data_IF_561506251747
#
_entry.id   IF_561506251747
#
_cell.length_a   1.000
_cell.length_b   1.000
_cell.length_c   1.000
_cell.angle_alpha   90.00
_cell.angle_beta   90.00
_cell.angle_gamma   90.00
#
_symmetry.space_group_name_H-M   'P 1'
#
loop_
_entity.id
_entity.type
_entity.pdbx_description
1 polymer ?
#
# COMPACT_ATOMS: atom_id res chain seq x y z
N UNK A 1 21.97 2.97 -14.85
CA UNK A 1 20.43 1.81 -15.21
C UNK A 1 19.86 1.52 -13.49
N UNK A 2 18.78 0.74 -13.49
CA UNK A 2 18.19 0.47 -12.39
C UNK A 2 18.70 -1.00 -12.61
N UNK A 3 19.66 -1.20 -11.09
CA UNK A 3 20.08 -2.26 -10.84
C UNK A 3 20.39 -3.08 -9.88
N UNK A 4 20.26 -4.32 -9.70
CA UNK A 4 20.72 -4.96 -8.57
C UNK A 4 21.39 -4.38 -7.26
N UNK A 5 22.68 -4.43 -8.23
CA UNK A 5 23.94 -3.98 -7.07
C UNK A 5 23.57 -3.04 -6.90
N UNK A 6 23.86 -1.71 -7.58
CA UNK A 6 23.21 -0.48 -6.74
C UNK A 6 22.16 -0.38 -5.63
N UNK A 7 21.03 -1.30 -5.82
CA UNK A 7 20.46 -0.89 -4.94
C UNK A 7 20.64 -1.59 -3.41
N UNK A 8 21.96 -2.68 -3.61
CA UNK A 8 22.33 -3.46 -2.57
C UNK A 8 23.15 -2.65 -2.03
N UNK A 9 24.00 -1.99 -2.59
CA UNK A 9 24.69 -0.95 -1.89
C UNK A 9 24.77 -0.10 -1.36
N UNK A 10 23.54 0.91 -1.86
CA UNK A 10 22.67 1.29 -1.27
C UNK A 10 22.46 0.80 0.43
N UNK A 11 21.80 -0.95 0.30
CA UNK A 11 21.15 -0.87 1.48
C UNK A 11 22.00 -1.72 2.40
N UNK A 12 23.21 -2.13 1.90
CA UNK A 12 24.11 -2.30 2.66
C UNK A 12 25.17 -1.13 3.37
N UNK A 13 25.02 0.13 2.45
CA UNK A 13 26.15 1.16 2.94
C UNK A 13 25.85 1.39 4.25
N UNK A 14 26.41 1.88 5.33
CA UNK A 14 26.55 1.74 6.99
C UNK A 14 27.23 2.92 6.84
N UNK A 15 28.14 4.23 6.16
CA UNK A 15 28.51 5.07 6.27
C UNK A 15 27.61 5.83 6.65
N UNK A 16 27.63 6.91 8.11
CA UNK A 16 26.61 8.11 8.21
C UNK A 16 26.74 9.42 7.36
N UNK A 17 27.82 9.37 6.40
CA UNK A 17 27.97 10.40 5.68
C UNK A 17 27.23 10.50 4.47
N UNK A 18 27.27 9.05 3.66
CA UNK A 18 26.91 8.60 2.93
C UNK A 18 25.35 8.95 3.06
N UNK A 19 24.63 8.40 4.24
CA UNK A 19 23.54 8.30 4.93
C UNK A 19 23.03 9.28 4.74
N UNK A 20 23.81 10.66 5.64
CA UNK A 20 23.12 11.59 5.40
C UNK A 20 23.14 12.24 4.31
N UNK A 21 24.31 12.23 3.65
CA UNK A 21 24.10 13.19 1.87
C UNK A 21 23.03 12.10 0.61
N UNK A 22 22.58 10.97 1.10
CA UNK A 22 21.36 9.80 0.55
C UNK A 22 20.24 10.90 0.94
N UNK A 23 20.12 11.24 2.38
CA UNK A 23 18.81 12.25 2.80
C UNK A 23 18.37 13.17 3.06
N UNK A 24 19.86 13.65 2.52
CA UNK A 24 19.61 15.19 2.57
C UNK A 24 19.19 15.19 0.66
N UNK A 25 19.84 14.81 0.12
CA UNK A 25 19.80 14.65 -1.67
C UNK A 25 17.90 14.38 -1.34
N UNK A 26 17.21 13.31 -0.60
CA UNK A 26 16.04 12.88 -0.74
C UNK A 26 15.44 14.01 -0.52
N UNK A 27 15.26 15.09 0.77
CA UNK A 27 14.68 15.70 0.95
C UNK A 27 14.68 16.92 -0.04
N UNK A 28 15.56 17.39 -0.62
CA UNK A 28 15.67 18.54 -1.56
C UNK A 28 14.41 18.23 -2.90
N UNK A 29 14.68 17.05 -3.37
CA UNK A 29 13.84 16.50 -4.19
C UNK A 29 12.54 16.27 -3.60
N UNK A 30 12.33 16.11 -2.80
CA UNK A 30 10.71 16.00 -2.03
C UNK A 30 10.37 17.69 -2.19
N UNK A 31 10.98 18.30 -1.55
CA UNK A 31 10.50 19.87 -1.65
C UNK A 31 10.19 20.35 -2.93
N UNK A 32 11.41 19.83 -3.81
CA UNK A 32 11.00 20.50 -5.27
C UNK A 32 9.81 19.96 -5.81
N UNK A 33 9.42 18.80 -5.71
CA UNK A 33 8.05 18.26 -6.34
C UNK A 33 6.88 18.30 -5.87
N UNK A 34 6.97 18.71 -3.89
CA UNK A 34 5.73 18.10 -3.63
C UNK A 34 5.64 19.89 -2.52
N UNK A 35 6.65 20.51 -2.12
CA UNK A 35 6.76 21.31 -1.37
C UNK A 35 6.59 21.01 0.18
N UNK A 36 6.38 21.53 0.89
CA UNK A 36 6.28 21.01 2.06
C UNK A 36 4.93 20.43 2.86
N UNK A 37 3.97 20.23 1.86
CA UNK A 37 2.70 19.58 1.68
C UNK A 37 2.68 17.96 2.13
N UNK A 38 1.64 17.76 3.33
CA UNK A 38 1.54 16.40 3.45
C UNK A 38 -0.14 16.06 3.24
N UNK A 39 -0.26 15.03 2.29
CA UNK A 39 -1.50 14.40 2.23
C UNK A 39 -1.89 13.27 3.26
N UNK A 40 -2.90 13.97 3.80
CA UNK A 40 -3.72 13.00 4.93
C UNK A 40 -4.80 11.85 4.15
N UNK A 41 -4.77 10.77 4.55
CA UNK A 41 -5.76 9.38 4.67
C UNK A 41 -6.19 9.12 5.70
N UNK A 42 -7.04 8.65 6.11
CA UNK A 42 -7.85 7.37 6.91
C UNK A 42 -8.04 5.99 6.37
N UNK A 43 -7.43 4.91 6.96
CA UNK A 43 -7.53 3.94 6.67
C UNK A 43 -9.02 3.11 7.36
N UNK A 44 -10.03 2.61 6.42
CA UNK A 44 -11.25 2.56 7.75
C UNK A 44 -11.76 0.85 7.11
N UNK A 45 -11.63 -0.18 7.80
CA UNK A 45 -11.94 -1.80 7.57
C UNK A 45 -13.43 -1.73 7.53
N UNK A 46 -14.14 -1.88 6.53
CA UNK A 46 -14.94 -2.40 6.26
C UNK A 46 -15.61 -3.96 6.54
N UNK A 47 -14.75 -4.41 6.72
CA UNK A 47 -14.86 -6.35 6.86
C UNK A 47 -13.62 -7.02 7.00
N UNK A 48 -13.62 -7.59 7.64
CA UNK A 48 -12.23 -8.46 8.29
C UNK A 48 -12.41 -10.12 7.57
N UNK A 49 -13.29 -10.44 7.21
CA UNK A 49 -13.62 -11.48 6.34
C UNK A 49 -13.13 -12.11 5.18
N UNK A 50 -11.46 -13.29 5.39
CA UNK A 50 -11.16 -13.30 4.29
C UNK A 50 -10.69 -14.66 3.67
N UNK A 51 -11.13 -14.93 2.64
CA UNK A 51 -10.97 -17.00 2.25
C UNK A 51 -9.48 -16.70 2.01
N UNK A 52 -8.27 -16.03 1.63
CA UNK A 52 -6.90 -16.37 1.71
C UNK A 52 -6.01 -16.85 3.17
N UNK A 53 -5.48 -17.72 2.67
CA UNK A 53 -4.66 -18.15 4.16
C UNK A 53 -3.10 -17.83 3.33
N UNK A 54 -3.11 -16.47 4.42
CA UNK A 54 -1.69 -15.90 3.97
C UNK A 54 -0.94 -16.08 5.38
N UNK A 55 0.37 -16.97 5.34
CA UNK A 55 0.79 -17.08 6.91
C UNK A 55 1.37 -16.05 7.73
N UNK A 56 1.24 -14.61 7.24
CA UNK A 56 2.10 -13.24 7.79
C UNK A 56 0.43 -12.38 8.16
N UNK A 57 -0.77 -12.90 7.55
CA UNK A 57 -1.97 -12.01 7.98
C UNK A 57 -2.63 -12.47 9.14
N UNK A 58 -2.69 -11.65 10.03
CA UNK A 58 -3.82 -11.78 10.82
C UNK A 58 -5.60 -12.05 10.39
N UNK A 59 -5.69 -11.97 9.80
CA UNK A 59 -7.18 -11.89 8.78
C UNK A 59 -7.71 -13.56 7.92
N UNK A 60 -5.95 -13.92 8.31
CA UNK A 60 -6.20 -15.28 6.59
C UNK A 60 -7.35 -15.79 7.61
N UNK A 61 -7.82 -16.76 6.17
CA UNK A 61 -9.47 -17.99 6.62
C UNK A 61 -9.13 -19.24 7.80
N UNK A 62 -8.35 -19.75 8.28
CA UNK A 62 -7.79 -20.38 9.27
C UNK A 62 -7.60 -19.83 10.83
N UNK A 63 -7.43 -18.44 11.13
CA UNK A 63 -7.41 -17.64 12.32
C UNK A 63 -8.80 -17.57 12.82
N UNK A 64 -8.79 -18.09 13.98
CA UNK A 64 -10.15 -17.77 14.71
C UNK A 64 -9.83 -16.83 15.15
N UNK A 65 -9.99 -15.17 14.94
CA UNK A 65 -11.01 -14.18 15.54
C UNK A 65 -12.10 -13.73 15.49
N UNK A 66 -12.57 -13.23 15.44
CA UNK A 66 -14.17 -12.02 15.67
C UNK A 66 -14.29 -11.99 14.38
N UNK A 67 -15.30 -12.05 13.00
CA UNK A 67 -15.38 -11.64 12.35
C UNK A 67 -16.71 -10.52 12.17
N UNK A 68 -16.17 -9.43 11.01
CA UNK A 68 -16.95 -8.19 10.93
C UNK A 68 -16.92 -7.99 9.55
N UNK A 69 -18.23 -7.46 9.37
CA UNK A 69 -18.85 -6.37 8.06
C UNK A 69 -19.72 -5.44 8.31
N UNK A 70 -19.24 -4.17 8.19
CA UNK A 70 -19.61 -3.03 8.61
C UNK A 70 -21.32 -2.96 7.77
N UNK A 71 -22.53 -2.68 8.73
CA UNK A 71 -23.61 -2.36 7.92
C UNK A 71 -23.84 -1.20 7.59
N UNK A 72 -24.72 -0.57 6.59
CA UNK A 72 -24.66 0.86 6.05
C UNK A 72 -24.24 1.60 7.15
N UNK A 73 -25.49 1.43 8.16
CA UNK A 73 -25.66 2.67 9.75
C UNK A 73 -24.29 3.17 10.33
N UNK A 74 -23.42 1.71 10.17
CA UNK A 74 -22.26 1.88 10.84
C UNK A 74 -20.95 2.59 9.77
N UNK A 75 -21.10 1.88 8.55
CA UNK A 75 -20.38 2.37 7.59
C UNK A 75 -20.61 4.16 7.21
N UNK A 76 -21.90 5.10 7.97
CA UNK A 76 -21.88 5.79 7.92
C UNK A 76 -21.48 6.19 8.98
N UNK A 77 -21.48 5.82 10.36
CA UNK A 77 -21.04 6.13 11.73
C UNK A 77 -19.94 6.44 11.98
N UNK A 78 -18.86 5.53 11.40
CA UNK A 78 -17.26 5.77 10.89
C UNK A 78 -16.84 6.44 10.30
N UNK A 79 -17.64 6.55 8.58
CA UNK A 79 -17.34 7.79 7.99
C UNK A 79 -17.34 9.05 8.61
N UNK A 80 -18.61 9.50 9.26
CA UNK A 80 -18.49 10.77 9.77
C UNK A 80 -18.12 11.10 10.78
N UNK A 81 -17.05 10.35 11.79
CA UNK A 81 -16.17 10.07 12.32
C UNK A 81 -15.29 10.98 11.99
N UNK A 82 -14.94 10.01 11.22
CA UNK A 82 -13.88 10.43 10.35
C UNK A 82 -13.60 11.50 9.42
N UNK A 83 -14.44 12.15 8.97
CA UNK A 83 -14.85 13.48 8.33
C UNK A 83 -14.88 14.40 8.86
N UNK A 84 -15.61 14.39 10.45
CA UNK A 84 -15.87 15.20 11.62
C UNK A 84 -13.81 15.62 11.82
N UNK A 85 -12.96 14.73 12.17
CA UNK A 85 -11.25 15.22 12.07
C UNK A 85 -10.94 16.11 11.26
N UNK A 86 -11.68 16.30 10.07
CA UNK A 86 -11.01 16.73 8.66
C UNK A 86 -10.11 15.76 8.30
N UNK A 87 -10.57 14.81 8.04
CA UNK A 87 -10.03 13.56 7.10
C UNK A 87 -11.06 13.95 5.54
N UNK A 88 -10.27 14.24 4.54
CA UNK A 88 -10.96 14.47 3.57
C UNK A 88 -10.58 13.15 2.26
N UNK A 89 -9.54 12.06 2.54
CA UNK A 89 -9.08 11.05 1.89
C UNK A 89 -9.16 9.99 2.56
N UNK A 90 -10.43 9.16 2.29
CA UNK A 90 -10.62 7.59 2.74
C UNK A 90 -9.66 6.26 1.67
N UNK A 91 -8.99 5.60 2.56
CA UNK A 91 -8.88 4.28 2.19
C UNK A 91 -9.84 3.43 2.85
N UNK A 92 -10.69 2.77 1.95
CA UNK A 92 -11.67 1.71 2.25
C UNK A 92 -10.87 0.51 2.28
N UNK A 93 -10.92 -0.37 3.49
CA UNK A 93 -10.37 -1.54 3.45
C UNK A 93 -11.47 -3.30 3.75
N UNK A 94 -10.93 -4.10 3.29
CA UNK A 94 -11.46 -5.38 3.10
C UNK A 94 -10.45 -6.75 3.24
N UNK A 95 -10.69 -7.52 4.11
CA UNK A 95 -10.09 -8.87 3.67
C UNK A 95 -11.08 -9.35 2.30
N UNK A 96 -10.25 -10.40 2.06
CA UNK A 96 -10.32 -10.66 0.78
C UNK A 96 -11.29 -12.09 0.54
N UNK A 97 -12.68 -11.15 0.31
CA UNK A 97 -13.89 -12.10 0.41
C UNK A 97 -14.88 -12.17 -0.91
N UNK A 98 -14.23 -12.18 -1.84
CA UNK A 98 -15.76 -12.34 -2.68
C UNK A 98 -16.81 -12.45 -2.50
N UNK A 99 -17.66 -13.19 -1.80
CA UNK A 99 -18.61 -13.59 -0.89
C UNK A 99 -19.04 -12.59 -0.12
N UNK A 100 -18.30 -11.83 0.80
CA UNK A 100 -18.96 -11.32 1.79
C UNK A 100 -18.76 -10.03 1.70
N UNK A 101 -18.10 -9.37 0.67
CA UNK A 101 -17.89 -8.23 0.49
C UNK A 101 -17.33 -8.18 -1.24
N UNK A 102 -18.74 -8.45 -2.00
CA UNK A 102 -19.20 -8.80 -3.55
C UNK A 102 -18.78 -7.04 -3.97
N UNK A 103 -18.79 -6.78 -5.04
CA UNK A 103 -18.64 -5.44 -6.03
C UNK A 103 -19.76 -4.60 -5.75
N UNK A 104 -21.08 -5.14 -5.66
CA UNK A 104 -22.37 -4.44 -5.00
C UNK A 104 -21.96 -3.81 -3.58
N UNK A 105 -21.26 -4.38 -2.83
CA UNK A 105 -21.11 -3.66 -1.39
C UNK A 105 -20.10 -3.17 -1.22
N UNK A 106 -19.29 -3.08 -2.04
CA UNK A 106 -18.26 -2.30 -2.40
C UNK A 106 -18.49 -1.00 -2.88
N UNK A 107 -19.53 -1.05 -4.05
CA UNK A 107 -19.97 0.23 -4.92
C UNK A 107 -21.21 1.17 -3.72
N UNK A 108 -21.79 0.33 -2.87
CA UNK A 108 -22.59 1.04 -2.04
C UNK A 108 -22.08 1.61 -0.82
N UNK A 109 -20.56 1.08 -0.50
CA UNK A 109 -19.64 1.72 0.07
C UNK A 109 -18.69 2.80 0.09
N UNK A 110 -18.91 3.32 -1.43
CA UNK A 110 -18.45 4.20 -1.85
C UNK A 110 -19.16 5.08 -2.57
N UNK A 111 -20.92 4.73 -2.38
CA UNK A 111 -21.81 5.31 -2.37
C UNK A 111 -21.92 6.48 -1.14
N UNK A 112 -22.07 5.79 -0.27
CA UNK A 112 -21.76 6.32 1.39
C UNK A 112 -20.37 7.70 1.42
N UNK A 113 -19.48 6.82 1.01
CA UNK A 113 -17.78 7.79 1.35
C UNK A 113 -18.33 8.91 0.54
N UNK A 114 -18.68 9.19 -0.76
CA UNK A 114 -19.12 10.47 -1.59
C UNK A 114 -19.83 11.35 -0.39
N UNK A 115 -20.64 10.87 -0.07
CA UNK A 115 -21.44 12.51 1.63
C UNK A 115 -20.31 12.63 2.13
N UNK A 116 -18.81 12.13 2.56
CA UNK A 116 -18.08 12.78 3.58
C UNK A 116 -16.85 12.85 2.61
N UNK A 117 -16.19 12.33 1.78
CA UNK A 117 -15.05 12.55 1.63
C UNK A 117 -14.50 12.82 -0.07
N UNK A 118 -13.74 13.80 0.06
CA UNK A 118 -13.37 14.23 -1.42
C UNK A 118 -12.26 12.89 -2.32
N UNK A 119 -11.96 12.39 -1.55
CA UNK A 119 -11.26 11.27 -2.42
C UNK A 119 -11.38 9.99 -1.59
N UNK A 120 -11.41 8.85 -2.84
CA UNK A 120 -11.93 7.71 -2.14
C UNK A 120 -11.08 6.47 -2.66
N UNK A 121 -10.48 5.86 -2.43
CA UNK A 121 -9.65 4.67 -2.85
C UNK A 121 -9.67 3.15 -1.75
N UNK A 122 -9.92 1.95 -2.70
CA UNK A 122 -9.88 0.83 -2.15
C UNK A 122 -8.82 0.59 -1.90
N UNK A 123 -8.30 -0.32 -0.79
CA UNK A 123 -7.78 -1.89 -0.85
C UNK A 123 -8.78 -3.31 -0.38
N UNK A 124 -8.87 -3.68 -1.65
CA UNK A 124 -9.18 -5.30 -1.19
C UNK A 124 -8.99 -6.19 -2.25
N UNK A 125 -9.81 -7.28 -2.59
CA UNK A 125 -9.43 -8.31 -3.32
C UNK A 125 -9.13 -7.52 -4.99
N UNK A 126 -8.15 -8.40 -5.66
CA UNK A 126 -8.12 -8.19 -6.90
C UNK A 126 -9.61 -8.46 -7.67
N UNK A 127 -9.69 -7.67 -8.71
CA UNK A 127 -11.05 -8.02 -9.24
C UNK A 127 -11.17 -7.89 -11.02
N UNK A 128 -11.76 -7.81 -11.90
CA UNK A 128 -11.59 -8.27 -13.33
C UNK A 128 -11.73 -6.59 -13.55
N UNK A 129 -11.81 -6.16 -14.87
CA UNK A 129 -11.41 -5.04 -15.20
C UNK A 129 -12.59 -4.56 -15.26
N UNK A 130 -13.71 -4.86 -15.76
CA UNK A 130 -15.25 -4.43 -15.51
C UNK A 130 -15.00 -4.01 -13.84
N UNK A 131 -15.16 -4.77 -13.19
CA UNK A 131 -15.27 -4.60 -11.67
C UNK A 131 -14.83 -3.43 -11.37
N UNK A 132 -13.55 -2.82 -11.69
CA UNK A 132 -12.65 -2.00 -11.64
C UNK A 132 -13.53 -0.49 -12.47
N UNK A 133 -13.80 -1.09 -13.51
CA UNK A 133 -14.42 0.02 -14.81
C UNK A 133 -16.04 0.84 -13.96
N UNK A 134 -16.55 -0.07 -13.18
CA UNK A 134 -17.67 -0.03 -12.10
C UNK A 134 -17.84 1.02 -10.72
N UNK A 135 -16.73 0.88 -10.38
CA UNK A 135 -16.11 1.17 -9.27
C UNK A 135 -15.16 2.77 -9.67
N UNK A 136 -14.53 3.34 -11.12
CA UNK A 136 -14.13 3.88 -11.23
C UNK A 136 -15.51 5.14 -11.47
N UNK A 137 -16.68 4.88 -12.20
CA UNK A 137 -17.49 5.13 -12.49
C UNK A 137 -18.81 5.79 -11.24
N UNK A 138 -18.71 4.56 -10.52
CA UNK A 138 -18.92 5.08 -8.84
C UNK A 138 -18.01 6.16 -7.91
N UNK A 139 -17.25 6.62 -8.24
CA UNK A 139 -16.37 7.89 -7.99
C UNK A 139 -15.28 7.39 -6.98
N UNK A 140 -14.60 6.28 -7.20
CA UNK A 140 -13.53 5.43 -6.78
C UNK A 140 -12.34 6.31 -7.85
N UNK A 141 -11.23 6.94 -7.00
CA UNK A 141 -10.70 7.67 -7.46
C UNK A 141 -9.00 6.53 -7.80
N UNK A 142 -8.94 5.80 -6.36
CA UNK A 142 -7.84 4.97 -6.19
C UNK A 142 -8.19 3.80 -6.06
N UNK A 143 -6.76 3.06 -6.24
CA UNK A 143 -6.54 1.48 -6.00
C UNK A 143 -5.58 1.16 -5.27
N UNK A 144 -5.63 0.46 -3.96
CA UNK A 144 -3.95 0.25 -3.26
C UNK A 144 -3.55 -1.44 -3.70
N UNK A 145 -2.98 -1.66 -4.12
CA UNK A 145 -2.62 -3.39 -4.41
C UNK A 145 -1.19 -3.88 -4.05
N UNK A 146 -0.65 -4.71 -2.60
CA UNK A 146 0.44 -4.66 -2.48
C UNK A 146 0.96 -6.21 -3.29
N UNK A 147 2.01 -6.25 -4.32
CA UNK A 147 2.19 -7.66 -4.70
C UNK A 147 2.75 -8.43 -3.59
N UNK A 148 3.09 -7.59 -2.59
CA UNK A 148 3.65 -8.32 -1.05
C UNK A 148 5.20 -8.93 -1.19
N UNK A 149 5.52 -9.43 -2.34
CA UNK A 149 7.01 -9.83 -2.56
C UNK A 149 6.63 -10.34 -4.22
N UNK A 150 7.79 -9.86 -5.19
CA UNK A 150 8.35 -10.06 -6.24
C UNK A 150 8.26 -11.55 -6.54
N UNK A 151 9.04 -12.04 -5.39
CA UNK A 151 9.77 -13.35 -5.06
C UNK A 151 8.86 -14.60 -5.07
N UNK A 152 8.33 -14.84 -6.92
CA UNK A 152 7.67 -16.09 -7.13
C UNK A 152 7.49 -17.48 -5.90
N UNK A 153 8.72 -18.05 -5.63
CA UNK A 153 8.85 -19.18 -4.67
C UNK A 153 8.59 -18.64 -3.47
N UNK A 154 8.86 -17.27 -2.74
CA UNK A 154 8.09 -16.86 -1.66
C UNK A 154 7.27 -16.76 -1.52
N UNK A 155 6.35 -15.57 -2.36
CA UNK A 155 5.20 -15.67 -2.36
C UNK A 155 4.18 -17.26 -2.17
N UNK A 156 4.81 -18.01 -3.09
CA UNK A 156 3.79 -19.46 -3.08
C UNK A 156 4.29 -19.47 -1.83
N UNK A 157 5.09 -20.00 -0.81
CA UNK A 157 5.13 -20.38 0.49
C UNK A 157 4.13 -19.53 1.71
N UNK A 158 3.59 -18.53 1.24
CA UNK A 158 3.05 -17.43 2.21
C UNK A 158 2.14 -16.86 1.87
N UNK A 159 1.44 -17.29 0.65
CA UNK A 159 -0.05 -17.45 0.34
C UNK A 159 -0.33 -18.84 -0.16
N UNK A 160 -0.75 -19.58 0.89
CA UNK A 160 -1.38 -21.18 0.71
C UNK A 160 -2.32 -21.81 0.20
N UNK A 161 -3.41 -20.90 -0.12
CA UNK A 161 -4.76 -20.89 -0.68
C UNK A 161 -5.53 -19.27 -0.69
N UNK A 162 -6.57 -19.51 -1.39
CA UNK A 162 -7.54 -18.89 -1.86
C UNK A 162 -6.64 -17.89 -3.29
N UNK A 163 -7.76 -17.29 -3.07
CA UNK A 163 -7.57 -16.49 -5.00
C UNK A 163 -6.01 -15.73 -4.98
N UNK A 164 -5.20 -14.92 -3.55
CA UNK A 164 -4.54 -14.25 -3.64
C UNK A 164 -3.40 -15.18 -3.93
N UNK A 165 -3.57 -16.63 -3.65
CA UNK A 165 -1.95 -17.61 -3.88
C UNK A 165 -1.78 -17.53 -5.36
N UNK A 166 -2.73 -16.82 -6.27
CA UNK A 166 -2.58 -16.93 -7.80
C UNK A 166 -1.67 -15.17 -7.94
N UNK A 167 -0.30 -15.42 -7.90
CA UNK A 167 0.72 -14.03 -8.25
C UNK A 167 0.52 -13.59 -9.44
N UNK A 168 0.25 -14.47 -10.76
CA UNK A 168 -0.14 -13.38 -12.08
C UNK A 168 -1.25 -12.68 -11.67
N UNK A 169 -2.39 -13.31 -11.38
CA UNK A 169 -3.65 -12.28 -11.23
C UNK A 169 -3.65 -10.94 -10.04
N UNK A 170 -3.09 -11.32 -8.93
CA UNK A 170 -2.52 -10.08 -8.27
C UNK A 170 -1.78 -9.35 -8.86
N UNK A 171 -0.69 -9.87 -9.64
CA UNK A 171 0.62 -9.08 -10.31
C UNK A 171 -0.22 -7.75 -11.46
N UNK A 172 -1.33 -8.67 -12.15
CA UNK A 172 -1.92 -7.92 -13.07
C UNK A 172 -3.11 -6.62 -12.69
N UNK A 173 -2.98 -6.93 -11.11
CA UNK A 173 -4.37 -5.62 -10.89
C UNK A 173 -4.03 -4.78 -11.11
N UNK A 174 -3.11 -3.91 -10.86
CA UNK A 174 -2.62 -2.30 -11.06
C UNK A 174 -2.71 -2.42 -12.46
N UNK A 175 -2.55 -3.00 -13.33
CA UNK A 175 -2.75 -2.97 -15.19
C UNK A 175 -4.62 -3.00 -15.25
N UNK A 176 -4.95 -3.78 -14.93
CA UNK A 176 -6.56 -4.02 -14.64
C UNK A 176 -7.39 -2.64 -14.45
N UNK A 177 -6.79 -1.81 -13.14
CA UNK A 177 -7.25 -1.10 -12.53
C UNK A 177 -7.12 0.66 -13.13
N UNK A 178 -5.81 0.36 -14.14
CA UNK A 178 -5.47 1.70 -14.69
C UNK A 178 -6.35 1.52 -16.21
N UNK A 179 -5.97 0.49 -17.00
CA UNK A 179 -7.10 0.08 -17.94
C UNK A 179 -8.44 0.46 -17.90
N UNK A 180 -9.46 0.35 -16.51
CA UNK A 180 -10.74 0.86 -16.52
C UNK A 180 -10.41 2.18 -16.06
N UNK A 181 -9.38 3.00 -15.91
CA UNK A 181 -9.61 4.30 -16.12
C UNK A 181 -9.49 5.04 -14.72
N UNK A 182 -9.23 4.33 -13.70
CA UNK A 182 -9.04 4.27 -12.18
C UNK A 182 -7.64 5.62 -12.19
N UNK A 183 -7.31 6.81 -11.41
CA UNK A 183 -6.75 7.57 -11.38
C UNK A 183 -5.58 7.64 -10.56
N UNK A 184 -5.64 7.20 -9.38
CA UNK A 184 -4.40 6.95 -8.68
C UNK A 184 -4.20 4.94 -8.11
N UNK A 185 -2.58 5.19 -7.98
CA UNK A 185 -2.79 3.25 -7.77
C UNK A 185 -1.90 3.38 -7.29
N UNK A 186 -1.36 2.71 -6.21
CA UNK A 186 -0.47 2.72 -4.67
C UNK A 186 -0.36 1.08 -5.00
N UNK A 187 1.22 1.02 -5.44
CA UNK A 187 1.88 -0.30 -5.25
C UNK A 187 3.02 -0.70 -4.09
N UNK A 188 3.35 -1.95 -3.96
CA UNK A 188 3.97 -2.03 -2.28
C UNK A 188 4.37 -3.12 -2.23
N UNK A 189 5.22 -3.49 -1.48
CA UNK A 189 6.17 -5.08 -0.73
C UNK A 189 6.01 -4.74 0.57
N UNK A 190 5.97 -5.81 1.10
CA UNK A 190 6.01 -6.07 2.20
C UNK A 190 7.62 -6.28 2.74
N UNK A 191 8.00 -5.64 3.64
CA UNK A 191 9.81 -5.45 3.95
C UNK A 191 9.81 -6.67 4.88
N UNK A 192 10.54 -7.65 4.43
CA UNK A 192 10.82 -8.72 5.53
C UNK A 192 10.55 -10.11 5.49
N UNK A 193 9.45 -10.00 3.82
CA UNK A 193 8.96 -11.44 3.35
C UNK A 193 10.11 -11.79 2.91
N UNK A 194 10.72 -10.90 1.77
CA UNK A 194 11.82 -11.57 1.02
C UNK A 194 13.07 -10.37 1.08
N UNK A 195 14.17 -10.81 0.46
CA UNK A 195 15.12 -10.05 -0.27
C UNK A 195 15.01 -8.72 -0.52
N UNK A 196 15.20 -7.84 0.20
CA UNK A 196 14.58 -6.24 0.05
C UNK A 196 15.26 -5.22 -1.40
N UNK A 197 16.39 -5.98 -1.67
CA UNK A 197 16.83 -5.28 -2.81
C UNK A 197 16.17 -6.00 -4.08
N UNK A 198 15.98 -7.04 -3.95
CA UNK A 198 15.16 -8.03 -5.48
C UNK A 198 13.80 -7.21 -5.55
N UNK A 199 12.98 -7.23 -4.48
CA UNK A 199 11.43 -6.60 -4.31
C UNK A 199 11.70 -5.83 -4.78
N UNK A 200 12.28 -4.47 -4.18
CA UNK A 200 12.50 -3.05 -5.33
C UNK A 200 12.63 -3.24 -6.16
N UNK A 201 13.59 -3.66 -6.93
CA UNK A 201 14.28 -3.60 -8.53
C UNK A 201 12.61 -4.09 -9.35
N UNK A 202 12.15 -5.01 -8.63
CA UNK A 202 11.08 -5.75 -9.53
C UNK A 202 9.53 -4.81 -9.18
N UNK A 203 9.65 -4.00 -7.91
CA UNK A 203 8.61 -3.13 -7.95
C UNK A 203 8.90 -1.70 -8.91
N UNK A 204 10.32 -1.39 -8.39
CA UNK A 204 10.51 -0.24 -9.37
C UNK A 204 10.76 -1.00 -11.12
N UNK A 205 10.74 -1.93 -11.66
CA UNK A 205 10.41 -2.31 -12.73
C UNK A 205 9.07 -1.95 -13.26
N UNK A 206 8.31 -2.82 -12.48
CA UNK A 206 6.80 -3.03 -12.36
C UNK A 206 6.49 -1.20 -12.51
N UNK A 207 6.61 -0.50 -11.93
CA UNK A 207 6.23 0.70 -11.89
C UNK A 207 6.38 1.49 -13.09
N UNK A 208 7.82 1.49 -13.62
CA UNK A 208 8.81 1.92 -15.05
C UNK A 208 7.81 1.33 -16.27
N UNK A 209 7.31 0.31 -16.12
CA UNK A 209 6.18 -0.59 -17.17
C UNK A 209 5.05 0.50 -17.07
N UNK A 210 4.04 0.74 -16.12
CA UNK A 210 2.83 1.28 -15.75
C UNK A 210 3.07 2.71 -15.68
N UNK A 211 4.16 3.48 -15.18
CA UNK A 211 4.17 4.84 -15.92
C UNK A 211 4.36 4.90 -17.44
N UNK A 212 4.68 4.10 -18.08
CA UNK A 212 5.27 3.77 -19.79
C UNK A 212 3.69 3.63 -20.37
N UNK A 213 3.07 3.06 -20.12
CA UNK A 213 2.01 2.06 -20.32
C UNK A 213 0.64 2.81 -19.89
N UNK A 214 0.71 3.38 -19.32
CA UNK A 214 -0.33 4.16 -18.39
C UNK A 214 -0.08 5.53 -17.84
N UNK A 215 0.52 6.73 -17.96
CA UNK A 215 0.99 7.98 -18.21
C UNK A 215 0.28 8.79 -17.34
N UNK A 216 -1.55 8.74 -17.51
CA UNK A 216 -2.01 9.56 -17.00
C UNK A 216 -2.43 9.50 -15.37
N UNK A 217 -2.16 8.42 -15.13
CA UNK A 217 -2.26 7.77 -13.72
C UNK A 217 -1.25 8.10 -12.55
N UNK A 218 -1.48 8.85 -11.34
CA UNK A 218 -0.79 8.49 -10.52
C UNK A 218 -0.46 7.91 -9.56
N UNK A 219 0.70 7.50 -9.29
CA UNK A 219 1.30 6.21 -9.02
C UNK A 219 1.94 6.75 -7.40
N UNK A 220 1.60 6.09 -6.44
CA UNK A 220 2.70 5.97 -5.04
C UNK A 220 2.73 4.38 -4.79
N UNK A 221 3.70 4.53 -3.88
CA UNK A 221 4.74 3.03 -3.48
C UNK A 221 4.65 3.16 -1.66
N UNK A 222 4.27 2.16 -1.33
CA UNK A 222 3.91 1.85 0.36
C UNK A 222 5.01 0.77 0.48
N UNK A 223 5.58 1.10 2.02
CA UNK A 223 6.78 0.05 2.18
C UNK A 223 6.46 -0.94 3.51
N UNK A 224 4.86 -0.84 3.92
CA UNK A 224 4.55 -2.03 4.95
C UNK A 224 6.05 -2.64 5.22
N UNK A 225 6.33 -2.43 6.58
CA UNK A 225 7.27 -3.46 7.41
C UNK A 225 6.32 -4.44 7.77
N UNK A 226 6.99 -5.79 7.98
CA UNK A 226 6.85 -6.81 8.80
C UNK A 226 6.26 -6.77 9.93
N UNK A 227 5.12 -7.01 10.43
CA UNK A 227 4.40 -6.92 12.21
C UNK A 227 4.18 -8.55 12.39
N UNK A 228 4.96 -8.75 13.21
CA UNK A 228 4.54 -9.87 13.70
C UNK A 228 3.41 -10.19 14.72
N UNK A 229 2.67 -11.48 13.96
CA UNK A 229 1.29 -11.95 14.46
C UNK A 229 1.61 -12.46 16.14
N UNK A 230 0.62 -11.90 16.87
CA UNK A 230 0.57 -12.79 18.54
C UNK A 230 0.41 -14.06 18.03
N UNK A 231 1.55 -14.74 18.98
CA UNK A 231 1.31 -16.41 18.81
C UNK A 231 1.98 -17.13 17.62
N UNK A 232 2.77 -16.58 16.54
CA UNK A 232 3.33 -16.72 15.33
C UNK A 232 5.02 -16.59 15.41
N UNK A 233 5.78 -17.30 15.24
CA UNK A 233 7.07 -17.22 14.51
C UNK A 233 6.98 -17.06 13.35
N UNK A 234 7.68 -16.17 12.87
CA UNK A 234 7.88 -16.12 11.09
C UNK A 234 9.31 -15.80 10.99
N UNK A 235 10.05 -16.47 9.91
CA UNK A 235 10.89 -16.08 9.37
C UNK A 235 10.80 -14.97 8.50
N UNK A 236 11.62 -14.12 8.97
CA UNK A 236 11.84 -12.79 8.21
C UNK A 236 12.93 -12.44 7.50
N UNK A 237 13.00 -11.75 6.98
CA UNK A 237 14.61 -10.27 6.49
C UNK A 237 14.12 -9.11 7.51
N UNK A 238 14.37 -8.90 8.34
CA UNK A 238 14.69 -7.82 9.68
C UNK A 238 15.12 -6.61 8.81
N UNK A 239 14.33 -5.53 9.08
CA UNK A 239 14.10 -4.14 8.18
C UNK A 239 14.62 -3.34 9.54
N UNK A 240 15.79 -2.93 9.29
CA UNK A 240 15.82 -1.95 10.60
C UNK A 240 16.07 -0.41 10.01
N UNK A 241 15.43 0.47 11.23
CA UNK A 241 15.01 2.19 10.59
C UNK A 241 16.03 2.18 9.45
N UNK A 242 17.14 2.58 9.83
CA UNK A 242 18.28 3.03 8.78
C UNK A 242 18.18 2.19 7.74
N UNK A 243 17.70 1.12 7.02
CA UNK A 243 17.65 0.63 5.72
C UNK A 243 16.39 1.12 5.13
N UNK A 244 15.37 0.93 6.20
CA UNK A 244 13.78 1.24 5.83
C UNK A 244 13.98 2.95 5.48
N UNK A 245 14.97 3.79 6.24
CA UNK A 245 14.84 5.54 5.83
C UNK A 245 15.84 5.20 4.47
N UNK A 246 16.67 4.33 3.99
CA UNK A 246 17.20 4.22 2.25
C UNK A 246 16.84 4.13 1.86
N UNK A 247 15.61 3.12 2.50
CA UNK A 247 14.37 2.62 0.86
C UNK A 247 13.53 3.70 0.68
N UNK A 248 13.19 4.21 1.17
CA UNK A 248 12.73 5.85 1.33
C UNK A 248 13.09 7.10 0.29
N UNK A 249 14.35 6.91 1.04
CA UNK A 249 15.64 8.20 0.33
C UNK A 249 16.02 7.78 -1.22
N UNK A 250 15.91 6.17 -1.40
CA UNK A 250 16.48 5.91 -2.74
C UNK A 250 15.40 5.62 -3.47
N UNK A 251 14.17 5.26 -2.96
CA UNK A 251 12.91 5.80 -4.06
C UNK A 251 12.55 6.90 -4.57
N UNK A 252 12.59 8.09 -3.74
CA UNK A 252 12.57 9.40 -3.74
C UNK A 252 13.32 10.09 -4.85
N UNK A 253 14.73 9.43 -4.63
CA UNK A 253 15.42 10.00 -5.69
C UNK A 253 15.58 9.15 -7.12
N UNK A 254 14.90 7.99 -6.95
CA UNK A 254 14.97 7.26 -8.34
C UNK A 254 13.68 7.58 -9.36
N UNK A 255 12.68 7.77 -8.51
CA UNK A 255 11.07 8.13 -8.78
C UNK A 255 10.66 10.02 -8.03
N UNK A 256 11.54 10.58 -8.52
CA UNK A 256 11.29 12.29 -7.56
C UNK A 256 9.79 13.12 -7.78
N UNK A 257 8.54 12.14 -8.92
CA UNK A 257 7.45 12.59 -8.86
C UNK A 257 6.37 11.53 -8.10
N UNK A 258 6.79 10.39 -7.98
CA UNK A 258 5.60 9.50 -7.02
C UNK A 258 5.50 9.81 -5.88
N UNK A 259 4.44 9.15 -5.53
CA UNK A 259 3.61 9.21 -4.01
C UNK A 259 4.43 8.62 -3.09
N UNK A 260 5.10 8.98 -1.53
CA UNK A 260 5.54 7.89 -0.63
C UNK A 260 4.55 8.07 0.41
N UNK A 261 3.95 6.80 0.33
CA UNK A 261 3.11 6.10 1.62
C UNK A 261 3.52 6.01 3.20
N UNK A 262 2.81 6.71 4.42
CA UNK A 262 3.26 6.29 5.61
C UNK A 262 3.06 5.35 6.29
N UNK A 263 2.50 4.92 6.72
CA UNK A 263 1.32 4.19 7.82
C UNK A 263 1.78 4.38 9.24
N UNK A 264 0.44 3.80 10.28
CA UNK A 264 0.50 3.98 11.71
C UNK A 264 1.35 2.14 11.76
N UNK A 265 1.73 1.89 10.85
CA UNK A 265 2.90 0.52 11.51
C UNK A 265 3.78 1.44 11.69
N UNK A 266 4.20 2.21 11.74
CA UNK A 266 5.55 2.61 12.12
C UNK A 266 5.77 3.47 13.16
N UNK A 267 6.20 3.71 14.42
CA UNK A 267 6.78 4.57 15.98
C UNK A 267 5.91 5.61 15.32
N UNK A 268 5.32 7.13 16.28
CA UNK A 268 5.01 8.00 16.63
C UNK A 268 6.81 8.83 16.19
N UNK A 269 7.52 8.28 16.57
CA UNK A 269 9.20 8.79 16.53
C UNK A 269 9.75 8.91 15.23
N UNK A 270 9.83 7.31 14.35
CA UNK A 270 10.32 7.33 13.52
C UNK A 270 9.24 8.37 12.22
N UNK A 271 8.31 8.09 12.48
CA UNK A 271 7.39 9.15 11.51
C UNK A 271 7.38 10.31 11.42
N UNK A 272 7.71 10.97 12.54
CA UNK A 272 8.22 12.35 12.66
C UNK A 272 9.01 12.85 11.95
N UNK A 273 10.44 11.95 11.86
CA UNK A 273 11.86 11.95 11.21
C UNK A 273 11.16 11.49 9.99
N UNK A 274 10.87 10.56 9.79
CA UNK A 274 10.88 9.86 7.99
C UNK A 274 10.42 11.02 7.02
N UNK A 275 9.13 12.13 7.57
CA UNK A 275 8.38 12.97 6.91
C UNK A 275 9.25 13.80 5.74
N UNK A 276 10.37 13.91 6.54
CA UNK A 276 10.99 15.02 5.69
C UNK A 276 12.18 14.54 4.93
N UNK A 277 11.77 13.04 4.70
CA UNK A 277 13.16 12.66 3.91
C UNK A 277 12.34 11.61 2.89
N UNK A 278 11.08 11.68 2.32
CA UNK A 278 10.69 11.48 1.01
C UNK A 278 9.07 11.22 1.04
N UNK A 279 8.24 11.20 2.43
CA UNK A 279 7.53 10.71 2.39
C UNK A 279 6.14 12.19 1.72
N UNK A 280 5.24 11.75 1.66
CA UNK A 280 4.34 12.64 0.49
C UNK A 280 2.95 11.90 1.01
N UNK A 281 2.64 11.13 1.77
CA UNK A 281 1.12 10.93 2.19
C UNK A 281 1.18 10.08 3.51
N UNK A 282 0.65 10.21 4.52
CA UNK A 282 0.49 9.64 5.81
C UNK A 282 -1.29 9.39 6.30
N UNK A 283 -1.08 8.09 7.01
CA UNK A 283 -2.18 7.53 7.30
C UNK A 283 -2.36 8.47 8.86
N UNK A 284 -3.33 8.75 8.94
CA UNK A 284 -3.96 9.29 10.41
C UNK A 284 -5.27 8.33 10.56
N UNK A 285 -6.10 9.01 12.12
CA UNK A 285 -7.18 8.19 12.65
C UNK A 285 -7.41 6.56 12.39
N UNK A 286 -6.07 5.87 12.27
CA UNK A 286 -6.45 4.70 12.30
C UNK A 286 -6.52 4.20 13.57
N UNK A 287 -8.11 3.26 13.47
CA UNK A 287 -8.21 2.42 14.58
C UNK A 287 -8.35 0.57 14.34
#
# INVERSE_FOLDING_TARGET
>A
MLDINTITNVLNNNDPDFIESLAQQSSQLTQQHFGRTMGLYAPLYLSNYCSSHCTYCGFNSHHRITRFKLTDEQIHQEMKHLAHQGIENILLLTGESYKTTPLSYLLNAAQIAKEYFSSISLEVHPMEESDYKELFQQGVDGITVYQETYDRARYAKVHLSGLKADYDFRLKTAHRAARAGIRQISLGILLGLSDPAADLLSLYQHLKELEKDFPGVEYSLSFPRFQSIKGQTFSTNSIDDTTFIKIICLTRILFPRVGINLSTRETAQLRDNAVKLGITRISAGSN
#
